data_IF_940607746065
#
_entry.id   IF_940607746065
#
_cell.length_a   1.000
_cell.length_b   1.000
_cell.length_c   1.000
_cell.angle_alpha   90.00
_cell.angle_beta   90.00
_cell.angle_gamma   90.00
#
_symmetry.space_group_name_H-M   'P 1'
#
loop_
_entity.id
_entity.type
_entity.pdbx_description
1 polymer ?
#
# COMPACT_ATOMS: atom_id res chain seq x y z
N UNK A 1 -7.70 -1.71 -11.33
CA UNK A 1 -7.23 -2.29 -9.94
C UNK A 1 -7.26 -3.67 -10.40
N UNK A 2 -7.30 -4.14 -8.87
CA UNK A 2 -6.37 -5.72 -8.94
C UNK A 2 -7.78 -6.73 -8.69
N UNK A 3 -7.87 -7.44 -9.11
CA UNK A 3 -8.88 -8.71 -8.27
C UNK A 3 -8.29 -9.49 -7.08
N UNK A 4 -8.99 -9.96 -6.60
CA UNK A 4 -8.47 -10.64 -5.51
C UNK A 4 -7.14 -11.76 -5.10
N UNK A 5 -7.24 -12.12 -6.27
CA UNK A 5 -5.82 -12.84 -6.60
C UNK A 5 -4.63 -12.34 -6.86
N UNK A 6 -5.29 -11.61 -7.44
CA UNK A 6 -3.80 -10.51 -7.58
C UNK A 6 -3.56 -9.70 -7.19
N UNK A 7 -4.32 -9.36 -5.86
CA UNK A 7 -4.24 -8.43 -4.38
C UNK A 7 -3.50 -9.73 -3.51
N UNK A 8 -4.23 -10.57 -3.16
CA UNK A 8 -3.38 -11.58 -2.33
C UNK A 8 -1.38 -11.74 -2.75
N UNK A 9 -1.29 -11.99 -4.63
CA UNK A 9 -0.08 -12.19 -5.11
C UNK A 9 0.75 -10.92 -4.66
N UNK A 10 0.35 -10.19 -4.40
CA UNK A 10 1.00 -8.56 -4.10
C UNK A 10 1.30 -8.69 -2.64
N UNK A 11 0.46 -8.87 -1.76
CA UNK A 11 0.59 -9.35 -0.43
C UNK A 11 1.03 -10.25 0.17
N UNK A 12 1.27 -11.51 -0.78
CA UNK A 12 2.14 -12.13 -0.02
C UNK A 12 3.23 -11.85 0.40
N UNK A 13 4.13 -10.61 -0.36
CA UNK A 13 5.22 -10.38 -0.58
C UNK A 13 5.54 -10.01 1.25
N UNK A 14 6.38 -10.44 1.66
CA UNK A 14 7.08 -9.68 4.03
C UNK A 14 7.44 -7.88 2.99
N UNK A 15 8.04 -7.98 2.14
CA UNK A 15 9.04 -6.53 2.35
C UNK A 15 8.02 -5.58 1.52
N UNK A 16 6.97 -5.80 0.88
CA UNK A 16 5.87 -5.39 0.14
C UNK A 16 4.61 -5.13 1.51
N UNK A 17 4.80 -5.87 2.04
CA UNK A 17 3.92 -5.30 3.63
C UNK A 17 4.21 -4.86 4.33
N UNK A 18 5.50 -4.91 4.47
CA UNK A 18 6.55 -3.56 5.42
C UNK A 18 6.16 -2.45 4.90
N UNK A 19 6.71 -2.24 3.66
CA UNK A 19 6.89 -0.64 2.80
C UNK A 19 5.07 -0.40 2.74
N UNK A 20 4.39 -1.12 3.28
CA UNK A 20 2.74 -0.53 3.10
C UNK A 20 2.78 0.14 4.60
N UNK A 21 3.51 -0.93 5.36
CA UNK A 21 2.74 -0.76 6.69
C UNK A 21 3.42 0.91 6.99
N UNK A 22 4.74 0.96 6.57
CA UNK A 22 5.63 2.32 6.97
C UNK A 22 4.60 3.37 5.94
N UNK A 23 4.09 3.40 4.88
CA UNK A 23 3.62 4.66 4.06
C UNK A 23 2.08 4.70 4.59
N UNK A 24 1.99 3.95 5.70
CA UNK A 24 0.58 4.11 5.56
C UNK A 24 0.76 4.82 6.96
N UNK A 25 1.61 5.10 7.33
CA UNK A 25 1.79 6.08 8.03
C UNK A 25 1.93 7.80 8.24
N UNK A 26 3.43 7.71 7.16
CA UNK A 26 3.38 9.08 6.62
C UNK A 26 4.45 8.62 5.33
N UNK A 27 4.83 9.17 4.20
CA UNK A 27 5.26 9.49 3.19
C UNK A 27 6.69 9.57 3.28
N UNK A 28 7.10 8.34 2.38
CA UNK A 28 8.24 8.03 2.59
C UNK A 28 9.38 8.12 0.93
N UNK A 29 10.29 8.46 0.71
CA UNK A 29 10.98 8.57 -0.07
C UNK A 29 11.83 6.89 -0.41
N UNK A 30 12.24 6.40 -1.54
CA UNK A 30 12.44 4.78 -1.41
C UNK A 30 14.24 4.83 -0.85
N UNK A 31 15.15 5.64 -0.62
CA UNK A 31 16.43 5.69 0.46
C UNK A 31 15.59 5.40 1.74
N UNK A 32 14.57 6.32 2.30
CA UNK A 32 14.31 6.40 3.75
C UNK A 32 13.76 5.11 3.50
N UNK A 33 12.86 4.26 3.08
CA UNK A 33 12.31 3.18 3.47
C UNK A 33 13.61 1.73 3.31
N UNK A 34 14.97 2.59 2.45
CA UNK A 34 15.56 1.20 2.24
C UNK A 34 16.39 0.96 3.63
N UNK A 35 16.77 2.28 4.52
CA UNK A 35 17.03 2.59 5.80
C UNK A 35 16.28 1.58 6.95
N UNK A 36 15.01 1.90 6.67
CA UNK A 36 14.13 1.18 8.08
C UNK A 36 14.29 0.32 7.62
N UNK A 37 13.90 -0.37 6.43
CA UNK A 37 13.65 -1.77 6.42
C UNK A 37 15.20 -3.06 6.29
N UNK A 38 15.93 -2.05 6.26
CA UNK A 38 17.33 -2.60 6.27
C UNK A 38 17.47 -3.85 4.89
N UNK A 39 16.84 -3.34 3.64
CA UNK A 39 16.73 -4.02 2.48
C UNK A 39 17.72 -2.79 1.33
N UNK A 40 18.04 -3.00 0.10
CA UNK A 40 18.55 -2.73 -0.59
C UNK A 40 17.62 -1.69 -1.61
N UNK A 41 17.38 -0.24 -1.89
CA UNK A 41 17.23 0.60 -2.46
C UNK A 41 16.73 0.28 -3.83
N UNK A 42 17.26 -0.46 -4.26
CA UNK A 42 17.08 -1.50 -5.97
C UNK A 42 15.80 -2.19 -5.32
N UNK A 43 15.75 -3.09 -4.36
CA UNK A 43 14.52 -3.68 -4.14
C UNK A 43 13.54 -2.78 -3.96
N UNK A 44 13.89 -1.38 -2.92
CA UNK A 44 12.92 -0.90 -2.50
C UNK A 44 12.04 -0.33 -4.06
N UNK A 45 13.09 -0.04 -4.69
CA UNK A 45 12.06 0.79 -5.73
C UNK A 45 11.37 -0.36 -6.54
N UNK A 46 11.93 -1.61 -6.86
CA UNK A 46 11.60 -2.64 -7.29
C UNK A 46 9.89 -3.14 -7.08
N UNK A 47 9.61 -3.29 -5.48
CA UNK A 47 8.52 -3.39 -4.84
C UNK A 47 7.53 -1.96 -5.27
N UNK A 48 8.01 -1.02 -4.75
CA UNK A 48 7.44 0.27 -4.96
C UNK A 48 7.28 0.46 -6.58
N UNK A 49 7.15 -0.01 -7.77
CA UNK A 49 6.78 -0.27 -8.95
C UNK A 49 5.80 -0.89 -9.28
N UNK A 50 5.49 -2.09 -8.12
CA UNK A 50 4.92 -3.39 -8.35
C UNK A 50 3.49 -2.81 -8.07
N UNK A 51 3.82 -1.83 -6.13
CA UNK A 51 2.55 -1.52 -5.59
C UNK A 51 2.23 -0.60 -6.49
N UNK A 52 2.68 0.90 -6.74
CA UNK A 52 2.40 1.75 -7.58
C UNK A 52 0.74 1.18 -9.12
N UNK A 53 2.10 0.52 -9.87
CA UNK A 53 0.67 -0.26 -10.75
C UNK A 53 -0.09 -0.43 -10.67
N UNK A 54 -0.50 -1.36 -9.49
CA UNK A 54 -1.62 -1.73 -9.04
C UNK A 54 -2.25 -1.00 -8.17
N UNK A 55 -2.15 -0.08 -8.05
CA UNK A 55 -2.77 1.45 -6.99
C UNK A 55 -3.12 1.02 -5.82
N UNK A 56 -2.00 0.47 -5.01
CA UNK A 56 -1.60 0.06 -3.91
C UNK A 56 -1.16 1.81 -3.44
N UNK A 57 -0.41 2.60 -4.11
CA UNK A 57 0.57 3.27 -3.45
C UNK A 57 0.77 4.40 -4.64
N UNK A 58 1.10 5.45 -4.82
CA UNK A 58 0.89 6.86 -5.55
C UNK A 58 2.35 7.40 -5.71
N UNK A 59 3.06 8.20 -6.13
CA UNK A 59 4.15 9.11 -5.99
C UNK A 59 4.14 10.45 -6.56
N UNK A 60 4.99 11.58 -6.13
CA UNK A 60 5.05 12.88 -6.41
C UNK A 60 6.59 12.99 -6.66
N UNK A 61 6.63 13.54 -7.31
CA UNK A 61 8.15 14.19 -7.48
C UNK A 61 8.33 15.42 -6.82
N UNK A 62 9.29 15.54 -5.86
CA UNK A 62 9.52 16.69 -5.38
C UNK A 62 10.48 17.19 -5.68
N UNK A 63 10.72 18.71 -5.82
CA UNK A 63 12.19 19.17 -6.92
C UNK A 63 13.14 19.12 -5.80
N UNK A 64 14.52 19.02 -5.73
CA UNK A 64 15.53 19.38 -5.01
C UNK A 64 15.71 20.55 -5.05
N UNK A 65 16.06 20.73 -3.50
CA UNK A 65 16.30 21.99 -3.39
C UNK A 65 17.79 22.74 -3.50
N UNK A 66 18.38 21.28 -3.46
CA UNK A 66 19.99 22.10 -4.61
C UNK A 66 20.50 21.61 -5.80
N UNK A 67 18.95 21.61 -6.60
CA UNK A 67 19.26 21.69 -8.17
C UNK A 67 19.90 20.14 -8.41
N UNK A 68 19.60 19.01 -7.88
CA UNK A 68 19.65 18.05 -7.97
C UNK A 68 18.37 17.54 -9.06
N UNK A 69 18.47 16.18 -9.14
CA UNK A 69 17.18 15.43 -9.94
C UNK A 69 16.01 15.52 -8.99
N UNK A 70 14.49 15.44 -9.07
CA UNK A 70 13.35 15.59 -8.40
C UNK A 70 13.68 13.95 -7.40
N UNK A 71 13.39 14.05 -6.59
CA UNK A 71 12.91 12.75 -5.83
C UNK A 71 11.85 12.56 -5.90
N UNK A 72 11.08 11.08 -5.91
CA UNK A 72 9.83 10.42 -5.81
C UNK A 72 9.56 10.25 -4.35
N UNK A 73 8.46 11.08 -3.91
CA UNK A 73 8.18 10.49 -2.54
C UNK A 73 6.72 9.90 -2.83
N UNK A 74 6.68 8.59 -1.67
CA UNK A 74 5.37 7.64 -2.29
C UNK A 74 4.67 7.56 -0.91
N UNK A 75 3.38 7.41 -1.37
CA UNK A 75 2.03 7.39 -0.60
C UNK A 75 1.13 6.63 -0.26
N UNK A 76 0.16 5.86 0.89
CA UNK A 76 -1.16 5.36 0.45
C UNK A 76 -1.90 6.22 0.92
N UNK A 77 -2.69 6.68 -0.31
CA UNK A 77 -3.84 7.98 -0.48
C UNK A 77 -5.24 7.03 -0.36
N UNK A 78 -5.14 5.33 -0.57
CA UNK A 78 -7.08 4.72 -0.49
C UNK A 78 -6.70 3.92 0.72
N UNK A 79 -7.65 3.32 1.02
CA UNK A 79 -8.13 2.34 2.18
C UNK A 79 -8.27 1.17 1.01
N UNK A 80 -7.55 0.03 1.46
CA UNK A 80 -7.88 -1.08 1.32
C UNK A 80 -8.22 -2.40 1.60
N UNK A 81 -9.12 -3.43 1.36
CA UNK A 81 -9.05 -4.33 2.92
C UNK A 81 -9.55 -6.04 1.47
N UNK A 82 -8.85 -6.70 2.58
CA UNK A 82 -9.33 -8.24 2.06
C UNK A 82 -9.78 -9.04 2.45
N UNK A 83 -10.84 -9.57 2.46
CA UNK A 83 -11.31 -10.75 3.15
C UNK A 83 -12.05 -12.05 2.58
N UNK A 84 -11.62 -13.25 3.22
CA UNK A 84 -11.67 -14.46 3.23
C UNK A 84 -12.06 -15.11 4.25
N UNK A 85 -13.71 -14.94 4.07
CA UNK A 85 -14.26 -16.35 4.51
C UNK A 85 -14.29 -17.49 4.69
N UNK A 86 -14.30 -18.80 5.54
CA UNK A 86 -14.04 -19.95 5.31
C UNK A 86 -14.48 -20.39 5.96
N UNK A 87 -15.29 -21.66 6.46
CA UNK A 87 -16.15 -22.82 7.10
C UNK A 87 -17.40 -23.49 6.34
N UNK A 88 -17.50 -24.54 6.84
CA UNK A 88 -18.31 -25.49 6.61
C UNK A 88 -19.54 -25.13 5.62
N UNK A 89 -19.74 -25.03 4.21
CA UNK A 89 -20.47 -24.74 3.19
C UNK A 89 -20.33 -23.03 3.24
N UNK A 90 -19.30 -22.67 3.41
CA UNK A 90 -18.81 -21.09 3.31
C UNK A 90 -17.99 -20.85 2.85
N UNK A 91 -17.80 -20.27 1.48
CA UNK A 91 -16.23 -20.18 1.00
C UNK A 91 -16.55 -18.63 0.43
N UNK A 92 -15.88 -17.28 0.95
CA UNK A 92 -15.89 -16.20 0.47
C UNK A 92 -15.00 -15.12 0.15
N UNK A 93 -14.55 -15.01 -0.49
CA UNK A 93 -13.05 -13.74 -0.86
C UNK A 93 -13.76 -12.48 -1.84
N UNK A 94 -13.72 -11.64 -1.02
CA UNK A 94 -13.31 -9.95 -1.46
C UNK A 94 -12.69 -8.91 -1.01
N UNK A 95 -12.39 -8.02 -2.23
CA UNK A 95 -11.69 -7.23 -1.91
C UNK A 95 -12.67 -5.25 -2.24
N UNK A 96 -11.73 -5.10 -1.42
CA UNK A 96 -12.53 -3.36 -1.69
C UNK A 96 -11.35 -2.51 -1.37
N UNK A 97 -11.84 -1.27 -2.35
CA UNK A 97 -10.69 0.02 -2.69
C UNK A 97 -11.77 1.17 -2.21
N UNK A 98 -10.94 1.92 -1.27
CA UNK A 98 -11.93 3.04 -1.19
C UNK A 98 -10.89 4.31 -1.43
N UNK A 99 -11.42 5.47 -2.00
CA UNK A 99 -10.64 6.60 -2.38
C UNK A 99 -10.42 7.20 -1.30
N UNK A 100 -9.01 8.13 -1.49
CA UNK A 100 -8.84 9.10 -0.38
C UNK A 100 -9.91 9.82 -0.12
N UNK A 101 -10.20 10.26 1.11
CA UNK A 101 -11.28 10.99 1.65
C UNK A 101 -12.17 10.40 1.84
N UNK A 102 -13.04 8.73 1.31
CA UNK A 102 -13.68 8.06 1.41
C UNK A 102 -14.32 8.18 3.11
N UNK A 103 -15.64 7.80 2.41
CA UNK A 103 -16.55 7.22 3.78
C UNK A 103 -16.01 6.81 5.19
N UNK A 104 -15.06 5.88 4.65
CA UNK A 104 -15.04 4.81 6.03
C UNK A 104 -14.39 5.25 7.12
N UNK A 105 -14.03 6.60 6.94
CA UNK A 105 -13.97 6.94 8.64
C UNK A 105 -15.53 6.38 9.18
N UNK A 106 -15.62 5.99 9.25
CA UNK A 106 -16.64 5.94 10.08
C UNK A 106 -16.69 4.40 10.53
N UNK A 107 -16.88 4.47 10.45
CA UNK A 107 -17.14 3.08 10.33
C UNK A 107 -16.76 2.28 10.91
N UNK A 108 -16.13 2.70 11.02
CA UNK A 108 -15.92 2.05 11.31
C UNK A 108 -16.17 0.94 11.72
N UNK A 109 -15.96 1.76 11.92
CA UNK A 109 -16.03 1.04 12.40
C UNK A 109 -16.79 -0.28 13.20
N UNK A 110 -16.37 0.65 13.41
CA UNK A 110 -17.37 -0.39 13.93
C UNK A 110 -17.30 -0.43 13.65
N UNK A 111 -17.44 -0.80 14.21
CA UNK A 111 -17.88 -1.77 14.14
C UNK A 111 -17.85 -2.28 14.24
N UNK A 112 -18.37 -2.35 14.21
CA UNK A 112 -18.51 -2.78 14.27
C UNK A 112 -19.07 -3.19 14.74
N UNK A 113 -18.75 -3.61 14.16
CA UNK A 113 -18.72 -3.79 14.04
C UNK A 113 -19.63 -3.99 14.11
N UNK A 114 -19.48 -4.34 14.08
CA UNK A 114 -20.15 -4.41 13.98
C UNK A 114 -20.40 -4.68 13.74
#
# INVERSE_FOLDING_TARGET
MVDFDEALNILENKARRDILRRLAKEPHYPLQLSELLDISQQAVVKHLRVLEENGFVESEKIPSVKGGPPKKMYTVNQSFSLRLDLGPNLFRAEHRTMPKGGPIRLSSSLPGDL
#
